data_IF_896007064412
#
_entry.id   IF_896007064412
#
_cell.length_a   1.000
_cell.length_b   1.000
_cell.length_c   1.000
_cell.angle_alpha   90.00
_cell.angle_beta   90.00
_cell.angle_gamma   90.00
#
_symmetry.space_group_name_H-M   'P 1'
#
loop_
_entity.id
_entity.type
_entity.pdbx_description
1 polymer ?
#
# COMPACT_ATOMS: atom_id res chain seq x y z
N UNK A 1 -27.67 -16.49 1.87
CA UNK A 1 -28.20 -16.04 0.99
C UNK A 1 -28.29 -14.53 0.46
N UNK A 2 -28.17 -13.43 1.60
CA UNK A 2 -27.97 -12.15 0.86
C UNK A 2 -26.60 -11.87 0.79
N UNK A 3 -25.59 -12.51 1.26
CA UNK A 3 -24.07 -12.21 0.39
C UNK A 3 -24.37 -12.77 -0.48
N UNK A 4 -24.12 -13.75 -1.18
CA UNK A 4 -24.18 -13.98 -2.30
C UNK A 4 -24.80 -13.59 -3.73
N UNK A 5 -26.09 -13.15 -3.76
CA UNK A 5 -26.70 -11.49 -4.29
C UNK A 5 -26.23 -10.78 -4.28
N UNK A 6 -25.43 -10.11 -2.79
CA UNK A 6 -24.87 -8.87 -3.03
C UNK A 6 -23.81 -8.75 -3.66
N UNK A 7 -22.69 -10.29 -3.51
CA UNK A 7 -21.69 -10.12 -4.51
C UNK A 7 -21.86 -9.81 -5.86
N UNK A 8 -22.88 -11.13 -6.60
CA UNK A 8 -23.52 -10.81 -7.93
C UNK A 8 -23.82 -9.47 -8.73
N UNK A 9 -24.66 -8.61 -7.62
CA UNK A 9 -24.84 -7.24 -7.78
C UNK A 9 -24.15 -6.27 -7.55
N UNK A 10 -23.04 -6.44 -7.10
CA UNK A 10 -21.94 -5.65 -6.74
C UNK A 10 -21.13 -5.50 -8.41
N UNK A 11 -20.33 -4.66 -8.86
CA UNK A 11 -19.59 -4.27 -9.84
C UNK A 11 -18.23 -3.98 -9.03
N UNK A 12 -17.86 -5.48 -9.11
CA UNK A 12 -16.32 -4.95 -8.38
C UNK A 12 -15.06 -4.35 -9.22
N UNK A 13 -14.96 -3.55 -8.84
CA UNK A 13 -13.95 -2.95 -9.90
C UNK A 13 -12.46 -3.19 -9.20
N UNK A 14 -12.05 -4.06 -10.45
CA UNK A 14 -10.38 -4.97 -10.31
C UNK A 14 -9.56 -4.09 -10.82
N UNK A 15 -8.33 -3.57 -10.29
CA UNK A 15 -7.04 -2.54 -10.04
C UNK A 15 -5.91 -3.60 -10.15
N UNK A 16 -5.53 -3.38 -11.84
CA UNK A 16 -4.54 -4.24 -12.01
C UNK A 16 -3.46 -3.06 -12.61
N UNK A 17 -2.05 -2.85 -12.14
CA UNK A 17 -0.88 -2.29 -12.55
C UNK A 17 -0.04 -3.12 -12.74
N UNK A 18 0.77 -3.39 -14.04
CA UNK A 18 1.81 -4.06 -14.29
C UNK A 18 2.74 -3.23 -14.55
N UNK A 19 3.95 -3.39 -13.42
CA UNK A 19 5.35 -2.60 -13.44
C UNK A 19 6.15 -2.51 -15.06
N UNK A 20 6.96 -2.04 -15.15
CA UNK A 20 8.15 -2.23 -15.87
C UNK A 20 9.20 -3.87 -15.61
N UNK A 21 8.81 -4.36 -16.53
CA UNK A 21 9.64 -5.85 -16.69
C UNK A 21 11.49 -6.25 -16.52
N UNK A 22 11.65 -6.70 -15.79
CA UNK A 22 13.04 -7.31 -15.06
C UNK A 22 13.42 -8.08 -15.49
N UNK A 23 14.95 -8.23 -15.58
CA UNK A 23 15.68 -9.74 -15.20
C UNK A 23 15.70 -10.68 -14.21
N UNK A 24 16.18 -11.47 -13.88
CA UNK A 24 16.20 -12.19 -12.56
C UNK A 24 17.50 -11.66 -11.94
N UNK A 25 17.97 -10.30 -12.26
CA UNK A 25 19.03 -9.67 -11.42
C UNK A 25 18.63 -8.24 -11.19
N UNK A 26 17.19 -8.35 -11.47
CA UNK A 26 16.37 -7.20 -11.36
C UNK A 26 16.62 -6.05 -12.52
N UNK A 27 17.72 -5.66 -13.38
CA UNK A 27 17.73 -5.14 -14.53
C UNK A 27 16.31 -4.54 -15.65
N UNK A 28 15.96 -3.60 -15.44
CA UNK A 28 15.18 -3.62 -16.21
C UNK A 28 15.15 -4.27 -17.56
N UNK A 29 14.47 -4.48 -18.49
CA UNK A 29 14.71 -5.15 -19.74
C UNK A 29 14.49 -4.59 -21.03
N UNK A 30 14.75 -4.32 -22.53
CA UNK A 30 14.02 -3.67 -23.58
C UNK A 30 12.91 -4.19 -24.13
N UNK A 31 12.44 -4.19 -24.84
CA UNK A 31 11.40 -5.04 -25.76
C UNK A 31 11.61 -6.04 -26.36
N UNK A 32 13.07 -6.55 -26.42
CA UNK A 32 13.25 -7.45 -26.65
C UNK A 32 13.98 -8.43 -25.97
N UNK A 33 13.52 -7.80 -24.27
CA UNK A 33 14.05 -9.41 -23.45
C UNK A 33 15.51 -8.54 -23.25
N UNK A 34 16.28 -8.11 -23.54
CA UNK A 34 17.46 -7.44 -23.62
C UNK A 34 17.77 -6.36 -21.67
N UNK A 35 18.66 -6.76 -20.82
CA UNK A 35 18.82 -6.71 -20.16
C UNK A 35 19.65 -5.30 -20.08
N UNK A 36 18.97 -4.00 -19.56
CA UNK A 36 19.86 -2.58 -19.62
C UNK A 36 20.37 -2.18 -18.47
N UNK A 37 21.39 -2.14 -18.24
CA UNK A 37 22.34 -1.30 -17.34
C UNK A 37 21.81 0.17 -17.19
N UNK A 38 22.38 0.87 -15.84
CA UNK A 38 21.60 2.24 -16.09
C UNK A 38 22.04 3.35 -16.82
N UNK A 39 23.30 2.89 -17.56
CA UNK A 39 23.52 3.97 -18.58
C UNK A 39 23.33 3.99 -20.18
N UNK A 40 22.10 2.68 -20.47
CA UNK A 40 21.95 2.15 -21.38
C UNK A 40 22.46 0.82 -22.09
N UNK A 41 23.88 0.37 -21.80
CA UNK A 41 24.34 -0.13 -21.88
C UNK A 41 23.69 -1.91 -22.00
N UNK A 42 24.31 -2.94 -22.37
CA UNK A 42 23.31 -3.84 -22.37
C UNK A 42 23.87 -4.87 -21.54
N UNK A 43 23.33 -5.70 -20.87
CA UNK A 43 23.92 -6.57 -19.59
C UNK A 43 24.25 -7.68 -20.33
N UNK A 44 25.27 -8.83 -20.21
CA UNK A 44 25.20 -9.94 -20.76
C UNK A 44 25.21 -10.81 -19.09
N UNK A 45 23.65 -11.29 -18.94
CA UNK A 45 23.42 -11.78 -17.72
C UNK A 45 24.60 -13.32 -17.66
N UNK A 46 24.93 -13.95 -18.45
CA UNK A 46 25.44 -14.61 -18.67
C UNK A 46 27.12 -14.68 -17.46
N UNK A 47 27.71 -13.77 -18.23
CA UNK A 47 29.05 -13.10 -17.72
C UNK A 47 28.62 -13.14 -16.38
N UNK A 48 27.63 -12.43 -16.09
CA UNK A 48 27.60 -12.26 -14.13
C UNK A 48 27.80 -13.51 -13.26
N UNK A 49 27.16 -14.54 -13.86
CA UNK A 49 27.29 -15.95 -13.61
C UNK A 49 28.52 -16.63 -14.03
N UNK A 50 29.64 -16.43 -14.77
CA UNK A 50 30.75 -16.75 -15.17
C UNK A 50 32.00 -16.54 -14.25
N UNK A 51 32.60 -17.43 -13.59
CA UNK A 51 34.05 -17.90 -13.06
C UNK A 51 35.07 -18.17 -13.78
N UNK A 52 35.96 -17.81 -14.32
CA UNK A 52 37.09 -17.98 -14.58
C UNK A 52 36.73 -18.64 -16.05
N UNK A 53 35.60 -18.01 -16.88
CA UNK A 53 35.04 -18.55 -18.07
C UNK A 53 34.52 -19.51 -18.52
N UNK A 54 33.60 -20.26 -16.95
CA UNK A 54 32.90 -20.98 -17.09
C UNK A 54 31.63 -20.73 -15.83
N UNK A 55 30.73 -21.12 -16.95
CA UNK A 55 29.45 -20.61 -16.05
C UNK A 55 29.12 -21.78 -14.76
N UNK A 56 29.25 -21.35 -13.71
CA UNK A 56 29.63 -21.99 -12.31
C UNK A 56 28.25 -21.40 -11.30
N UNK A 57 27.96 -22.15 -10.19
CA UNK A 57 27.14 -22.17 -9.46
C UNK A 57 28.01 -21.17 -8.43
N UNK A 58 27.66 -20.68 -7.91
CA UNK A 58 28.85 -19.78 -6.50
C UNK A 58 27.86 -19.41 -5.59
N UNK A 59 27.72 -20.25 -4.74
CA UNK A 59 26.55 -20.30 -3.84
C UNK A 59 26.65 -18.59 -3.31
N UNK A 60 27.88 -18.37 -2.56
CA UNK A 60 28.29 -17.18 -1.77
C UNK A 60 27.51 -15.77 -2.75
N UNK A 61 28.11 -15.49 -3.79
CA UNK A 61 27.55 -14.71 -5.56
C UNK A 61 25.90 -14.95 -5.48
N UNK A 62 26.12 -16.32 -5.60
CA UNK A 62 24.24 -16.04 -6.09
C UNK A 62 23.02 -15.75 -4.80
N UNK A 63 23.84 -16.00 -3.27
CA UNK A 63 23.06 -15.08 -2.42
C UNK A 63 23.16 -13.76 -2.73
N UNK A 64 24.32 -13.13 -2.82
CA UNK A 64 24.40 -11.67 -3.23
C UNK A 64 23.25 -10.95 -3.92
N UNK A 65 22.93 -11.81 -5.42
CA UNK A 65 22.28 -11.32 -6.26
C UNK A 65 20.68 -11.78 -6.13
N UNK A 66 20.53 -12.73 -5.45
CA UNK A 66 19.60 -13.03 -4.78
C UNK A 66 19.25 -11.98 -3.44
N UNK A 67 19.90 -11.53 -3.04
CA UNK A 67 19.14 -10.42 -2.23
C UNK A 67 19.40 -8.54 -2.87
N UNK A 68 20.75 -8.66 -3.97
CA UNK A 68 19.93 -7.30 -4.57
C UNK A 68 18.69 -7.31 -5.47
N UNK A 69 17.91 -8.84 -5.99
CA UNK A 69 16.97 -8.80 -6.65
C UNK A 69 15.62 -8.68 -5.70
N UNK A 70 15.74 -9.19 -4.33
CA UNK A 70 14.95 -9.24 -3.40
C UNK A 70 15.01 -7.49 -3.21
N UNK A 71 15.37 -6.84 -2.78
CA UNK A 71 15.74 -5.41 -2.31
C UNK A 71 15.11 -4.82 -3.75
N UNK A 72 14.93 -5.09 -5.43
CA UNK A 72 14.77 -4.53 -6.25
C UNK A 72 13.49 -4.41 -6.76
N UNK A 73 13.19 -5.81 -5.74
CA UNK A 73 11.64 -6.94 -5.99
C UNK A 73 10.41 -5.83 -4.99
N UNK A 74 11.27 -5.54 -3.53
CA UNK A 74 10.30 -4.90 -2.66
C UNK A 74 10.06 -2.62 -3.71
N UNK A 75 11.24 -2.71 -3.64
CA UNK A 75 11.07 -1.36 -4.36
C UNK A 75 10.22 -1.46 -5.37
N UNK A 76 10.48 -2.27 -6.04
CA UNK A 76 9.27 -2.27 -7.58
C UNK A 76 8.06 -2.24 -6.54
N UNK A 77 7.69 -2.86 -5.82
CA UNK A 77 6.07 -3.81 -5.10
C UNK A 77 5.58 -2.34 -4.57
N UNK A 78 6.32 -1.66 -4.20
CA UNK A 78 5.63 -0.47 -3.60
C UNK A 78 5.27 0.99 -4.70
N UNK A 79 6.91 0.53 -5.46
CA UNK A 79 6.42 1.78 -6.97
C UNK A 79 5.24 1.28 -7.78
N UNK A 80 4.80 -0.02 -7.92
CA UNK A 80 3.79 -0.27 -9.03
C UNK A 80 2.42 -0.65 -7.71
N UNK A 81 2.57 -0.01 -6.91
CA UNK A 81 1.15 0.05 -5.66
C UNK A 81 -0.22 0.81 -6.73
N UNK A 82 -0.76 0.69 -6.68
CA UNK A 82 -2.30 1.54 -6.69
C UNK A 82 -3.23 1.43 -5.89
N UNK A 83 -2.75 2.70 -5.02
CA UNK A 83 -3.54 2.74 -4.02
C UNK A 83 -5.40 3.29 -4.09
N UNK A 84 -6.01 2.83 -3.43
CA UNK A 84 -7.20 2.92 -3.49
C UNK A 84 -7.87 4.24 -2.90
N UNK A 85 -9.36 4.26 -2.97
CA UNK A 85 -10.10 4.81 -1.59
C UNK A 85 -10.19 4.52 -0.42
N UNK A 86 -10.81 3.58 -0.83
CA UNK A 86 -11.02 2.44 0.72
C UNK A 86 -9.22 2.07 1.71
N UNK A 87 -8.33 2.08 1.18
CA UNK A 87 -7.12 2.03 1.78
C UNK A 87 -7.07 3.41 2.54
N UNK A 88 -7.34 4.35 1.45
CA UNK A 88 -6.71 6.13 2.40
C UNK A 88 -8.12 6.30 3.14
N UNK A 89 -8.84 6.00 2.88
CA UNK A 89 -9.86 6.11 3.86
C UNK A 89 -9.61 5.28 5.39
N UNK A 90 -9.06 4.22 4.96
CA UNK A 90 -8.60 3.23 6.38
C UNK A 90 -7.77 3.52 7.17
N UNK A 91 -6.62 4.21 6.52
CA UNK A 91 -5.48 4.63 7.32
C UNK A 91 -5.56 5.77 7.62
N UNK A 92 -6.48 6.67 6.98
CA UNK A 92 -7.14 8.12 7.61
C UNK A 92 -7.63 8.01 8.85
N UNK A 93 -8.84 6.96 9.11
CA UNK A 93 -9.42 6.62 10.18
C UNK A 93 -8.28 6.50 11.58
N UNK A 94 -7.56 5.23 10.61
CA UNK A 94 -6.60 4.95 12.21
C UNK A 94 -5.67 5.48 12.10
N UNK A 95 -4.97 6.48 11.49
CA UNK A 95 -4.18 8.22 12.08
C UNK A 95 -4.97 8.36 12.85
N UNK A 96 -6.05 9.06 12.42
CA UNK A 96 -6.69 9.83 13.63
C UNK A 96 -6.87 9.40 14.86
N UNK A 97 -7.67 7.71 15.00
CA UNK A 97 -7.33 7.20 16.25
C UNK A 97 -6.15 7.16 17.05
N UNK A 98 -5.10 6.63 16.15
CA UNK A 98 -3.92 6.38 16.96
C UNK A 98 -3.07 8.20 17.42
N UNK A 99 -3.48 8.91 16.75
CA UNK A 99 -3.51 10.41 17.41
C UNK A 99 -4.23 10.20 18.86
N UNK A 100 -5.37 10.15 18.85
CA UNK A 100 -6.20 10.18 19.95
C UNK A 100 -6.11 8.79 21.41
N UNK A 101 -4.82 8.25 20.73
CA UNK A 101 -4.41 7.06 21.80
C UNK A 101 -3.53 7.05 21.42
N UNK A 102 -1.86 7.99 21.65
CA UNK A 102 -0.82 7.36 21.00
C UNK A 102 -0.11 6.57 22.14
N UNK A 103 -0.31 6.37 23.44
CA UNK A 103 0.59 5.42 24.38
C UNK A 103 0.10 3.84 24.70
N UNK A 104 -1.24 3.48 23.29
CA UNK A 104 -1.04 2.47 23.81
C UNK A 104 -0.38 0.97 22.77
N UNK A 105 -0.22 0.19 22.99
CA UNK A 105 0.29 -0.62 22.28
C UNK A 105 -1.03 -1.10 21.38
N UNK A 106 0.00 -1.80 20.23
CA UNK A 106 -1.05 -2.43 18.82
C UNK A 106 -2.43 -3.28 19.52
N UNK A 107 -1.93 -4.22 20.61
CA UNK A 107 -2.91 -4.92 20.86
C UNK A 107 -4.27 -4.55 21.85
N UNK A 108 -3.67 -3.46 22.67
CA UNK A 108 -4.73 -2.74 23.11
C UNK A 108 -5.31 -1.90 22.50
N UNK A 109 -4.85 -0.69 21.62
CA UNK A 109 -5.49 -0.30 20.56
C UNK A 109 -6.61 -0.79 19.41
N UNK A 110 -6.22 -1.53 18.79
CA UNK A 110 -6.96 -3.12 17.97
C UNK A 110 -7.92 -3.58 19.11
N UNK A 111 -8.34 -3.47 20.28
CA UNK A 111 -9.33 -3.29 21.20
C UNK A 111 -10.45 -2.51 21.78
N UNK A 112 -9.97 -1.17 21.17
CA UNK A 112 -10.33 -0.09 21.70
C UNK A 112 -12.07 -0.35 21.60
N UNK A 113 -12.99 -0.03 22.60
CA UNK A 113 -14.51 -0.42 22.58
C UNK A 113 -15.35 0.68 21.19
N UNK A 114 -16.76 0.79 20.75
CA UNK A 114 -17.33 1.01 19.90
C UNK A 114 -17.40 2.12 20.36
N UNK A 115 -17.49 3.27 21.34
CA UNK A 115 -17.35 4.51 21.86
C UNK A 115 -15.68 5.19 21.56
N UNK A 116 -14.62 4.57 21.40
CA UNK A 116 -13.94 5.19 21.19
C UNK A 116 -13.05 5.14 20.51
N UNK A 117 -13.96 4.33 19.41
CA UNK A 117 -13.36 3.94 17.70
C UNK A 117 -14.51 5.14 17.34
N UNK A 118 -14.97 5.77 17.59
CA UNK A 118 -15.73 7.09 16.84
C UNK A 118 -15.06 8.59 16.84
N UNK A 119 -15.18 9.01 15.35
CA UNK A 119 -14.41 10.49 15.22
C UNK A 119 -15.29 10.95 14.35
N UNK A 120 -15.31 12.63 14.71
CA UNK A 120 -16.07 13.60 14.49
C UNK A 120 -15.49 13.68 12.85
N UNK A 121 -16.92 13.93 11.77
CA UNK A 121 -16.54 13.66 10.61
C UNK A 121 -16.07 14.90 10.00
N UNK A 122 -15.79 16.48 10.58
CA UNK A 122 -15.09 17.47 10.29
C UNK A 122 -13.38 17.40 10.32
N UNK A 123 -13.19 16.35 11.65
CA UNK A 123 -11.75 15.88 11.69
C UNK A 123 -11.53 14.98 11.39
N UNK A 124 -11.93 14.06 11.11
CA UNK A 124 -11.60 12.92 9.93
C UNK A 124 -11.37 13.11 8.37
N UNK A 125 -12.04 14.46 7.73
CA UNK A 125 -11.88 15.14 6.66
C UNK A 125 -10.08 15.92 6.60
N UNK A 126 -10.08 16.47 7.97
CA UNK A 126 -9.05 17.33 8.29
C UNK A 126 -8.08 16.25 8.02
N UNK A 127 -8.03 15.16 8.67
CA UNK A 127 -7.18 14.11 8.59
C UNK A 127 -7.08 13.38 7.06
N UNK A 128 -8.21 13.18 6.66
CA UNK A 128 -8.21 12.96 5.12
C UNK A 128 -7.08 13.11 4.21
N UNK A 129 -7.83 15.04 3.83
CA UNK A 129 -6.73 16.04 3.69
C UNK A 129 -5.56 16.17 3.62
N UNK A 130 -4.96 15.78 4.85
CA UNK A 130 -3.27 15.65 5.02
C UNK A 130 -2.64 14.75 4.64
N UNK A 131 -3.21 12.93 4.68
CA UNK A 131 -3.00 11.89 4.16
C UNK A 131 -3.24 12.39 2.46
N UNK A 132 -3.85 12.46 2.40
CA UNK A 132 -4.15 12.28 0.37
C UNK A 132 -2.82 13.28 0.04
N UNK A 133 -2.67 14.59 0.58
CA UNK A 133 -1.87 15.54 -0.02
C UNK A 133 0.02 14.84 0.45
N UNK A 134 -0.18 13.76 1.51
CA UNK A 134 1.35 12.87 1.62
C UNK A 134 1.23 11.85 0.37
N UNK A 135 0.07 11.23 0.12
CA UNK A 135 0.26 10.46 -0.88
C UNK A 135 0.22 10.94 -2.04
N UNK A 136 -0.62 11.92 -2.38
CA UNK A 136 -0.50 12.86 -3.94
C UNK A 136 1.08 12.96 -4.21
N UNK A 137 1.89 13.54 -2.77
CA UNK A 137 3.29 13.81 -3.16
C UNK A 137 4.20 12.86 -3.43
N UNK A 138 4.15 11.81 -3.00
CA UNK A 138 4.69 10.43 -3.25
C UNK A 138 4.04 9.84 -4.90
N UNK A 139 2.82 9.88 -5.14
CA UNK A 139 2.50 9.76 -6.42
C UNK A 139 3.22 10.54 -7.06
N UNK A 140 3.29 11.68 -7.40
CA UNK A 140 3.95 12.84 -8.32
C UNK A 140 5.90 12.22 -8.21
N UNK A 141 5.90 11.86 -6.83
CA UNK A 141 7.77 11.32 -7.39
C UNK A 141 7.54 9.84 -7.69
N UNK A 142 7.17 9.04 -8.51
CA UNK A 142 6.75 7.95 -8.78
C UNK A 142 6.85 6.74 -7.78
N UNK A 143 6.52 7.16 -6.78
CA UNK A 143 6.54 5.90 -5.73
C UNK A 143 5.73 4.76 -5.22
N UNK A 144 4.05 5.56 -6.00
CA UNK A 144 3.10 4.86 -5.92
C UNK A 144 2.32 5.59 -6.90
N UNK A 145 1.06 4.71 -7.40
CA UNK A 145 0.16 5.14 -8.20
C UNK A 145 -1.12 5.35 -7.58
N UNK A 146 -1.99 6.33 -7.82
CA UNK A 146 -3.33 6.51 -7.30
C UNK A 146 -4.37 5.91 -8.01
N UNK A 147 -5.80 5.40 -7.58
CA UNK A 147 -6.70 5.20 -8.43
C UNK A 147 -7.06 6.34 -9.28
N UNK A 148 -8.12 6.29 -10.15
CA UNK A 148 -9.15 7.81 -10.56
C UNK A 148 -10.01 8.25 -9.93
N UNK A 149 -10.61 7.46 -9.16
CA UNK A 149 -11.26 8.41 -8.21
C UNK A 149 -10.70 9.17 -7.18
N UNK A 150 -9.50 8.86 -6.48
CA UNK A 150 -8.57 10.01 -6.24
C UNK A 150 -8.20 10.76 -7.15
N UNK A 151 -7.55 10.10 -8.12
CA UNK A 151 -6.93 11.62 -9.18
C UNK A 151 -8.40 12.77 -8.95
N UNK A 152 -9.06 12.34 -9.45
CA UNK A 152 -10.34 13.77 -9.68
C UNK A 152 -11.46 13.97 -8.89
N UNK A 153 -11.21 13.20 -7.61
CA UNK A 153 -12.28 13.31 -6.76
C UNK A 153 -12.16 14.69 -5.38
N UNK A 154 -13.29 15.31 -5.00
CA UNK A 154 -13.19 16.16 -3.55
C UNK A 154 -12.89 15.33 -2.98
N UNK A 155 -12.82 15.74 -1.20
CA UNK A 155 -12.33 14.77 -0.73
C UNK A 155 -13.43 13.67 0.10
N UNK A 156 -14.67 14.81 -0.05
CA UNK A 156 -16.06 13.87 0.06
C UNK A 156 -16.16 12.87 -0.65
N UNK A 157 -16.36 13.24 -1.96
CA UNK A 157 -16.26 12.38 -2.96
C UNK A 157 -15.98 11.17 -2.67
N UNK A 158 -14.60 11.08 -2.90
CA UNK A 158 -13.52 9.69 -2.13
C UNK A 158 -13.50 9.15 -1.16
N UNK A 159 -13.87 10.13 -0.22
CA UNK A 159 -14.35 9.43 1.13
C UNK A 159 -15.35 8.01 1.27
N UNK A 160 -16.71 8.94 0.66
CA UNK A 160 -18.10 8.35 0.23
C UNK A 160 -17.66 6.93 -0.53
N UNK A 161 -17.06 7.46 -1.65
CA UNK A 161 -16.47 5.94 -2.38
C UNK A 161 -15.28 4.97 -1.22
N UNK A 162 -14.69 5.25 -0.82
CA UNK A 162 -13.60 4.54 0.34
C UNK A 162 -14.45 4.08 1.26
N UNK A 163 -15.75 4.24 1.69
CA UNK A 163 -16.69 3.67 2.90
C UNK A 163 -17.59 2.83 2.05
N UNK A 164 -17.97 3.31 0.92
CA UNK A 164 -19.09 2.29 -0.20
C UNK A 164 -17.91 0.97 -0.08
N UNK A 165 -16.46 1.04 -0.73
CA UNK A 165 -15.72 0.01 -0.86
C UNK A 165 -15.31 -1.07 0.04
N UNK A 166 -15.53 -0.16 0.66
CA UNK A 166 -15.04 -1.38 2.14
C UNK A 166 -16.04 -1.84 3.09
N UNK A 167 -17.50 -1.54 2.65
CA UNK A 167 -18.41 -2.53 2.86
C UNK A 167 -18.96 -3.23 1.72
N UNK A 168 -18.60 -3.55 0.73
CA UNK A 168 -18.88 -4.43 -0.56
C UNK A 168 -18.88 -5.78 -0.24
N UNK A 169 -17.81 -6.22 0.70
CA UNK A 169 -17.16 -7.47 0.68
C UNK A 169 -17.34 -8.45 2.07
N UNK A 170 -17.32 -7.57 3.46
CA UNK A 170 -17.40 -7.54 4.61
C UNK A 170 -18.92 -7.64 5.06
N UNK A 171 -19.85 -8.55 6.14
CA UNK A 171 -20.59 -8.17 6.61
C UNK A 171 -20.89 -7.26 7.86
N UNK A 172 -19.02 -7.03 8.26
CA UNK A 172 -18.83 -5.70 9.41
C UNK A 172 -18.66 -4.55 8.61
N UNK A 173 -19.30 -3.57 9.34
CA UNK A 173 -18.90 -2.25 8.30
C UNK A 173 -17.01 -1.79 8.75
N UNK A 174 -16.58 -2.16 7.85
CA UNK A 174 -14.89 -1.20 8.07
C UNK A 174 -14.27 -0.13 8.62
N UNK A 175 -15.98 0.78 7.69
CA UNK A 175 -16.00 2.13 8.09
C UNK A 175 -17.27 2.50 7.58
N UNK A 176 -18.01 3.53 8.92
CA UNK A 176 -19.53 3.32 9.05
C UNK A 176 -19.54 5.13 8.74
N UNK A 177 -20.43 6.11 8.43
CA UNK A 177 -20.28 7.43 8.24
C UNK A 177 -22.01 7.37 9.13
N UNK A 178 -22.44 7.97 10.14
CA UNK A 178 -23.56 8.28 10.68
C UNK A 178 -23.43 9.13 11.85
N UNK A 179 -24.70 10.29 11.83
CA UNK A 179 -24.66 11.19 12.67
C UNK A 179 -23.62 12.36 12.38
N UNK A 180 -22.85 12.59 11.74
CA UNK A 180 -21.67 13.26 11.96
C UNK A 180 -20.33 12.75 12.11
N UNK A 181 -20.34 11.75 12.39
CA UNK A 181 -19.19 10.83 13.09
C UNK A 181 -18.81 9.79 12.22
N UNK A 182 -17.54 9.02 12.18
CA UNK A 182 -17.30 8.03 11.55
C UNK A 182 -16.48 7.10 12.58
N UNK A 183 -16.90 5.78 11.53
CA UNK A 183 -16.21 4.62 13.57
C UNK A 183 -16.43 3.85 12.21
N UNK A 184 -15.58 2.87 13.52
CA UNK A 184 -15.19 1.27 12.76
C UNK A 184 -15.60 0.10 13.64
N UNK A 185 -16.49 -0.70 13.00
CA UNK A 185 -17.18 -2.24 13.83
C UNK A 185 -15.63 -3.17 13.59
N UNK A 186 -14.99 -3.25 12.87
CA UNK A 186 -13.50 -4.04 12.92
C UNK A 186 -12.23 -3.34 12.64
N UNK A 187 -11.59 -3.07 14.20
CA UNK A 187 -10.28 -2.64 13.63
C UNK A 187 -9.05 -3.68 13.25
N UNK A 188 -9.41 -4.64 12.71
CA UNK A 188 -8.72 -5.43 12.30
C UNK A 188 -8.52 -5.63 10.91
N UNK A 189 -9.92 -5.82 10.12
CA UNK A 189 -10.33 -5.12 8.87
C UNK A 189 -9.55 -3.84 8.78
N UNK A 190 -9.51 -3.08 9.47
CA UNK A 190 -9.08 -1.32 9.22
C UNK A 190 -8.23 -1.33 9.25
N UNK A 191 -7.46 -2.12 10.43
CA UNK A 191 -5.87 -2.70 10.27
C UNK A 191 -4.92 -2.65 8.66
N UNK A 192 -5.81 -4.28 8.25
CA UNK A 192 -5.69 -4.85 7.23
C UNK A 192 -5.67 -3.66 6.07
N UNK A 193 -6.58 -3.36 5.62
CA UNK A 193 -6.50 -1.93 4.13
C UNK A 193 -5.40 -0.92 4.67
N UNK A 194 -5.76 -0.47 5.63
CA UNK A 194 -4.29 0.55 5.95
C UNK A 194 -2.72 -0.16 5.72
N UNK A 195 -2.79 -1.12 5.37
CA UNK A 195 -0.91 -2.04 5.14
C UNK A 195 -0.93 -1.59 3.88
N UNK A 196 -1.15 -1.35 2.64
CA UNK A 196 -1.54 -0.56 0.99
C UNK A 196 -0.08 0.51 1.52
N UNK A 197 -0.62 1.61 2.65
CA UNK A 197 0.44 2.20 2.84
C UNK A 197 0.83 2.77 3.51
N UNK A 198 1.50 1.26 3.65
CA UNK A 198 2.83 0.81 5.02
C UNK A 198 3.75 0.90 3.89
N UNK A 199 4.94 1.10 4.59
CA UNK A 199 6.62 1.49 3.89
C UNK A 199 7.00 2.26 2.94
N UNK A 200 5.99 3.42 3.49
CA UNK A 200 6.10 4.64 2.49
C UNK A 200 6.57 5.98 3.02
N UNK A 201 6.97 5.82 4.82
CA UNK A 201 7.66 6.64 5.99
C UNK A 201 6.81 7.73 5.86
N UNK A 202 5.23 7.68 5.61
CA UNK A 202 4.18 8.18 5.92
C UNK A 202 4.09 9.05 7.59
N UNK A 203 4.41 8.36 8.60
CA UNK A 203 4.65 8.65 9.69
C UNK A 203 4.72 6.82 10.40
N UNK A 204 5.60 6.56 11.30
CA UNK A 204 5.87 5.88 12.07
C UNK A 204 4.87 5.29 13.44
N UNK A 205 3.79 5.89 12.63
CA UNK A 205 2.17 6.00 13.88
C UNK A 205 1.91 4.62 14.32
N UNK A 206 2.86 3.74 14.26
CA UNK A 206 2.45 2.36 15.16
C UNK A 206 3.82 1.72 15.47
N UNK A 207 4.64 2.90 15.53
CA UNK A 207 6.18 1.98 15.98
C UNK A 207 6.47 0.97 15.32
N UNK A 208 6.48 0.75 14.03
CA UNK A 208 6.62 -0.02 13.32
C UNK A 208 8.25 0.16 12.46
N UNK A 209 9.06 -0.58 13.24
CA UNK A 209 10.62 -0.33 12.41
C UNK A 209 10.82 -0.59 11.75
N UNK A 210 11.42 0.78 10.64
CA UNK A 210 11.10 0.86 9.02
C UNK A 210 12.66 0.80 8.97
N UNK A 211 13.27 0.21 8.04
CA UNK A 211 14.57 0.14 7.68
C UNK A 211 15.33 1.79 7.15
N UNK A 212 16.16 1.98 6.70
CA UNK A 212 17.10 3.09 6.35
C UNK A 212 16.08 3.81 5.25
N UNK A 213 15.26 3.03 4.42
CA UNK A 213 14.47 3.26 3.49
C UNK A 213 12.97 3.19 3.89
N UNK A 214 12.61 3.43 5.00
CA UNK A 214 10.76 3.58 5.40
C UNK A 214 10.42 1.71 5.11
N UNK A 215 10.46 1.20 4.58
CA UNK A 215 9.81 0.00 4.96
C UNK A 215 10.03 -0.77 5.75
N UNK A 216 8.21 -1.36 6.55
CA UNK A 216 8.42 -2.44 7.34
C UNK A 216 9.42 -3.27 7.54
N UNK A 217 10.10 -3.40 8.94
CA UNK A 217 10.94 -4.66 8.96
C UNK A 217 10.14 -5.55 9.54
#
# INVERSE_FOLDING_TARGET
MKFFWKLFSTRSELWVNVGKPMDVFGNFVDENGISMGPNGTTIDQRKLLTTRGELKAVPQRDREYTGILGHKLTERYHAENVVLSSNLVAYSLMSVLRKQYPTLDLFRFLRLTEAQRMVPLDKFYEEAARVFEMVSNAADSGKLFLSTTLRCGDVKIWVEDGVHQLGLFHDAKVAKIEDGTISTEDMNLLYYYRNRLTGYGFGSDFGEETDEKGFLV
#
